data_IF_229397247578
#
_entry.id   IF_229397247578
#
_cell.length_a   1.000
_cell.length_b   1.000
_cell.length_c   1.000
_cell.angle_alpha   90.00
_cell.angle_beta   90.00
_cell.angle_gamma   90.00
#
_symmetry.space_group_name_H-M   'P 1'
#
loop_
_entity.id
_entity.type
_entity.pdbx_description
1 polymer ?
#
# COMPACT_ATOMS: atom_id res chain seq x y z
N UNK A 1 18.69 3.00 -3.62
CA UNK A 1 17.53 1.97 -3.67
C UNK A 1 16.71 2.33 -2.68
N UNK A 2 16.66 2.84 -1.58
CA UNK A 2 15.57 2.81 -0.36
C UNK A 2 13.99 3.89 -0.51
N UNK A 3 14.30 4.57 -1.39
CA UNK A 3 13.02 5.70 -1.45
C UNK A 3 11.67 5.26 -2.24
N UNK A 4 12.20 3.72 -2.86
CA UNK A 4 10.53 2.98 -3.22
C UNK A 4 10.29 2.35 -2.07
N UNK A 5 10.79 1.60 -1.77
CA UNK A 5 10.39 0.89 -0.31
C UNK A 5 10.28 2.02 0.66
N UNK A 6 11.00 3.10 0.74
CA UNK A 6 10.02 4.39 2.00
C UNK A 6 8.41 4.61 1.64
N UNK A 7 8.49 5.00 0.22
CA UNK A 7 7.60 4.72 -0.05
C UNK A 7 5.79 3.91 -0.22
N UNK A 8 6.50 2.62 -0.30
CA UNK A 8 5.36 1.79 -0.04
C UNK A 8 5.18 1.40 1.61
N UNK A 9 6.19 1.28 2.02
CA UNK A 9 6.12 1.62 3.76
C UNK A 9 5.03 2.22 4.24
N UNK A 10 5.71 3.74 3.63
CA UNK A 10 4.19 5.03 3.78
C UNK A 10 3.02 4.55 3.88
N UNK A 11 2.50 4.04 1.92
CA UNK A 11 1.76 3.86 2.00
C UNK A 11 0.66 2.49 2.38
N UNK A 12 1.22 1.87 2.54
CA UNK A 12 0.92 0.45 3.81
C UNK A 12 0.72 1.36 4.65
N UNK A 13 1.51 1.53 5.86
CA UNK A 13 1.32 2.46 7.21
C UNK A 13 -0.27 3.12 6.55
N UNK A 14 -0.17 3.71 6.12
CA UNK A 14 -1.69 4.65 5.46
C UNK A 14 -2.54 3.78 5.39
N UNK A 15 -3.06 3.12 4.70
CA UNK A 15 -3.86 1.73 4.65
C UNK A 15 -4.28 1.46 6.20
N UNK A 16 -3.28 0.95 6.82
CA UNK A 16 -3.34 0.16 7.87
C UNK A 16 -3.90 1.24 9.45
N UNK A 17 -3.26 2.91 9.22
CA UNK A 17 -4.12 3.79 10.12
C UNK A 17 -5.33 4.26 9.47
N UNK A 18 -6.30 3.85 8.11
CA UNK A 18 -7.35 3.72 7.88
C UNK A 18 -8.02 2.13 8.67
N UNK A 19 -7.52 1.40 9.11
CA UNK A 19 -8.07 0.27 9.19
C UNK A 19 -8.26 -0.64 7.67
N UNK A 20 -7.33 -0.22 6.95
CA UNK A 20 -7.47 -1.27 5.67
C UNK A 20 -6.33 -1.92 5.38
N UNK A 21 -6.44 -3.56 5.20
CA UNK A 21 -5.43 -4.75 4.87
C UNK A 21 -5.72 -4.90 3.28
N UNK A 22 -4.87 -4.48 2.40
CA UNK A 22 -5.05 -4.57 1.24
C UNK A 22 -5.17 -5.95 0.07
N UNK A 23 -4.12 -7.21 1.22
CA UNK A 23 -4.21 -8.50 1.02
C UNK A 23 -3.60 -8.85 -0.34
N UNK A 24 -3.26 -7.90 -1.25
CA UNK A 24 -2.60 -8.47 -2.70
C UNK A 24 -1.68 -7.55 -3.24
N UNK A 25 -0.18 -7.14 -2.38
CA UNK A 25 0.90 -6.83 -2.79
C UNK A 25 1.29 -7.22 -3.13
N UNK A 26 1.55 -7.31 -4.78
CA UNK A 26 2.61 -7.09 -6.26
C UNK A 26 2.61 -6.77 -6.80
N UNK A 27 4.20 -6.34 -7.62
CA UNK A 27 4.54 -5.23 -8.05
C UNK A 27 3.50 -4.73 -9.20
N UNK A 28 2.54 -5.51 -9.94
CA UNK A 28 1.70 -5.45 -10.68
C UNK A 28 0.30 -4.46 -10.09
N UNK A 29 0.63 -4.61 -8.96
CA UNK A 29 -0.41 -3.47 -7.90
C UNK A 29 0.07 -2.23 -7.52
N UNK A 30 1.54 -2.01 -7.85
CA UNK A 30 2.58 -1.05 -7.43
C UNK A 30 2.61 -0.15 -8.92
N UNK A 31 1.87 0.78 -9.29
CA UNK A 31 2.39 1.76 -10.45
C UNK A 31 3.48 2.99 -10.11
N UNK A 32 4.29 3.46 -10.89
CA UNK A 32 5.27 4.33 -10.42
C UNK A 32 5.45 5.31 -11.97
N UNK A 33 5.37 7.02 -11.31
CA UNK A 33 5.49 7.85 -12.38
C UNK A 33 6.98 7.74 -12.96
N UNK A 34 7.47 8.79 -13.94
CA UNK A 34 8.35 8.82 -14.38
C UNK A 34 9.27 9.76 -13.13
N UNK A 35 9.03 10.31 -12.32
CA UNK A 35 9.73 10.70 -10.97
C UNK A 35 9.89 9.61 -10.03
N UNK A 36 9.59 8.17 -10.17
CA UNK A 36 9.97 7.35 -9.26
C UNK A 36 8.75 7.39 -7.80
N UNK A 37 7.85 7.90 -7.88
CA UNK A 37 6.99 7.62 -7.32
C UNK A 37 6.15 6.63 -7.18
N UNK A 38 6.14 5.87 -6.36
CA UNK A 38 4.62 4.90 -6.45
C UNK A 38 3.75 4.79 -5.67
N UNK A 39 2.28 4.38 -6.60
CA UNK A 39 1.26 4.31 -5.99
C UNK A 39 0.67 2.88 -6.10
N UNK A 40 0.29 2.63 -4.42
CA UNK A 40 -0.59 0.95 -4.56
C UNK A 40 -2.08 0.95 -5.11
N UNK A 41 -2.33 0.40 -5.69
CA UNK A 41 -3.99 0.37 -6.70
C UNK A 41 -4.26 -1.28 -6.27
N UNK A 42 -5.53 -1.44 -6.77
CA UNK A 42 -6.51 -2.38 -7.03
C UNK A 42 -6.65 -3.28 -5.53
N UNK A 43 -7.54 -2.43 -4.82
CA UNK A 43 -8.14 -2.94 -3.91
C UNK A 43 -9.02 -3.75 -3.52
N UNK A 44 -9.76 -4.57 -4.83
CA UNK A 44 -10.61 -5.64 -4.94
C UNK A 44 -10.44 -6.87 -4.02
N UNK A 45 -9.16 -6.73 -3.11
CA UNK A 45 -9.22 -7.82 -1.86
C UNK A 45 -9.08 -7.40 -0.59
N UNK A 46 -8.97 -6.31 -0.51
CA UNK A 46 -8.29 -5.47 0.68
C UNK A 46 -9.91 -5.63 1.54
N UNK A 47 -9.30 -5.23 2.74
CA UNK A 47 -10.79 -6.04 3.83
C UNK A 47 -10.20 -4.84 5.35
N UNK A 48 -11.62 -4.38 5.17
CA UNK A 48 -11.66 -3.51 6.74
C UNK A 48 -11.47 -4.25 7.49
N UNK A 49 -10.45 -4.23 9.07
CA UNK A 49 -10.15 -4.75 9.85
C UNK A 49 -10.87 -3.49 11.13
N UNK A 50 -11.20 -4.66 12.92
CA UNK A 50 -11.03 -3.73 13.47
C UNK A 50 -9.81 -4.47 14.44
N UNK A 51 -8.70 -3.69 14.66
CA UNK A 51 -7.86 -3.63 16.03
C UNK A 51 -8.64 -4.56 17.02
N UNK A 52 -8.22 -5.64 17.76
CA UNK A 52 -8.86 -5.93 18.84
C UNK A 52 -8.58 -5.02 20.25
N UNK A 53 -9.65 -4.94 20.69
CA UNK A 53 -9.39 -3.72 22.05
C UNK A 53 -8.24 -4.27 23.02
#
# INVERSE_FOLDING_TARGET
SRRIFNQLAKAVHYCHSKRVVHRDLKLENILMDEHNCCKIVDFGLAVSFQPEP
#
